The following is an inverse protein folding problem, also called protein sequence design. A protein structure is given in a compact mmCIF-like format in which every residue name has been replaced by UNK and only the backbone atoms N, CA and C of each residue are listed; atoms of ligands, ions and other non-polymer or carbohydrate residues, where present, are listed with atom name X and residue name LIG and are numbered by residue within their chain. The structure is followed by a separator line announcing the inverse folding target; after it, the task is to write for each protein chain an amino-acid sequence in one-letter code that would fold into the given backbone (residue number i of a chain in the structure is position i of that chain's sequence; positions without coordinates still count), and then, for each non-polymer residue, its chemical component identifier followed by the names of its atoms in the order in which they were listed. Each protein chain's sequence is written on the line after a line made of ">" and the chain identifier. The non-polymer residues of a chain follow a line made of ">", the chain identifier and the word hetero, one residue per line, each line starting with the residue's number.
data_IF_252517770899
#
_entry.id   IF_252517770899
#
_cell.length_a   1.000
_cell.length_b   1.000
_cell.length_c   1.000
_cell.angle_alpha   90.00
_cell.angle_beta   90.00
_cell.angle_gamma   90.00
#
_symmetry.space_group_name_H-M   'P 1'
#
loop_
_entity.id
_entity.type
_entity.pdbx_description
1 polymer ?
#
# COMPACT_ATOMS: atom_id res chain seq x y z
N UNK A 1 25.42 9.38 -28.56
CA UNK A 1 23.44 8.97 -28.82
C UNK A 1 22.83 8.55 -27.18
N UNK A 2 23.75 8.63 -26.42
CA UNK A 2 23.31 8.03 -24.29
C UNK A 2 23.02 8.63 -23.98
N UNK A 3 22.46 10.43 -24.22
CA UNK A 3 22.03 11.04 -23.43
C UNK A 3 20.43 11.46 -23.13
N UNK A 4 19.73 11.14 -23.94
CA UNK A 4 18.45 11.36 -23.90
C UNK A 4 17.65 10.12 -23.42
N UNK A 5 18.56 8.94 -24.38
CA UNK A 5 17.77 7.44 -23.47
C UNK A 5 17.96 7.52 -22.20
N UNK A 6 19.00 7.57 -21.36
CA UNK A 6 19.52 7.94 -20.48
C UNK A 6 18.56 8.77 -19.49
N UNK A 7 18.66 9.86 -19.60
CA UNK A 7 17.20 11.06 -19.24
C UNK A 7 16.10 10.95 -19.21
N UNK A 8 15.36 9.89 -20.50
CA UNK A 8 14.26 9.65 -20.00
C UNK A 8 14.12 8.14 -18.79
N UNK A 9 14.62 7.67 -18.93
CA UNK A 9 15.07 6.26 -17.80
C UNK A 9 15.09 6.90 -16.63
N UNK A 10 15.70 8.11 -16.29
CA UNK A 10 15.93 8.36 -15.27
C UNK A 10 14.72 9.12 -14.89
N UNK A 11 14.03 9.87 -16.01
CA UNK A 11 12.70 10.75 -15.20
C UNK A 11 11.71 9.47 -14.95
N UNK A 12 11.46 8.30 -16.04
CA UNK A 12 11.08 6.85 -15.01
C UNK A 12 11.20 6.58 -13.75
N UNK A 13 12.18 6.35 -13.48
CA UNK A 13 12.63 5.72 -12.06
C UNK A 13 12.10 7.17 -11.28
N UNK A 14 12.24 8.13 -11.61
CA UNK A 14 11.45 9.57 -10.72
C UNK A 14 10.27 9.48 -10.93
N UNK A 15 9.59 9.28 -11.41
CA UNK A 15 7.74 8.96 -11.56
C UNK A 15 7.36 7.69 -10.58
N UNK A 16 8.28 6.36 -10.70
CA UNK A 16 7.89 5.36 -9.79
C UNK A 16 8.30 5.59 -8.54
N UNK A 17 9.66 6.39 -7.93
CA UNK A 17 9.73 6.60 -6.44
C UNK A 17 8.10 7.51 -6.14
N UNK A 18 8.09 8.55 -7.32
CA UNK A 18 7.06 9.56 -6.44
C UNK A 18 5.61 8.56 -6.34
N UNK A 19 5.05 7.46 -7.49
CA UNK A 19 3.75 6.83 -7.51
C UNK A 19 3.53 6.04 -6.06
N UNK A 20 5.52 6.02 -5.56
CA UNK A 20 5.22 5.10 -3.98
C UNK A 20 5.18 6.31 -2.88
N UNK A 21 5.93 7.44 -2.57
CA UNK A 21 6.10 8.16 -1.95
C UNK A 21 5.15 9.36 -1.97
N UNK A 22 4.15 9.65 -2.72
CA UNK A 22 3.19 10.50 -2.77
C UNK A 22 2.31 10.61 -1.56
N UNK A 23 2.20 11.78 -0.92
CA UNK A 23 1.71 12.13 0.39
C UNK A 23 0.25 11.83 0.82
N UNK A 24 -0.49 12.14 -1.04
CA UNK A 24 -1.83 12.33 -1.16
C UNK A 24 -2.74 10.83 -1.70
N UNK A 25 -1.86 10.64 -2.25
CA UNK A 25 -2.28 9.11 -3.03
C UNK A 25 -1.24 8.50 -3.54
N UNK A 26 0.14 8.44 -2.94
CA UNK A 26 1.10 7.31 -3.21
C UNK A 26 0.67 5.81 -2.65
N UNK A 27 1.35 5.13 -3.20
CA UNK A 27 1.17 3.36 -2.85
C UNK A 27 1.71 3.29 -1.40
N UNK A 28 2.59 4.09 -1.10
CA UNK A 28 2.63 3.34 0.43
C UNK A 28 2.10 4.54 1.67
N UNK A 29 1.35 5.52 0.85
CA UNK A 29 0.33 6.51 1.97
C UNK A 29 -0.80 5.37 1.80
N UNK A 30 -1.15 4.96 0.84
CA UNK A 30 -3.03 4.20 1.05
C UNK A 30 -2.34 2.67 1.69
N UNK A 31 -1.31 2.36 1.32
CA UNK A 31 -1.30 0.81 2.29
C UNK A 31 -0.78 1.03 3.63
N UNK A 32 -0.19 2.14 4.12
CA UNK A 32 -0.27 2.27 5.33
C UNK A 32 -1.89 3.14 5.94
N UNK A 33 -2.59 3.52 5.17
CA UNK A 33 -3.74 3.81 6.04
C UNK A 33 -4.84 2.91 5.81
N UNK A 34 -4.36 1.80 5.02
CA UNK A 34 -5.07 0.25 5.14
C UNK A 34 -4.54 -0.79 5.94
N UNK A 35 -3.60 -0.79 6.58
CA UNK A 35 -3.21 -1.06 7.58
C UNK A 35 -3.64 -0.60 9.16
N UNK A 36 -3.66 0.74 9.13
CA UNK A 36 -4.05 1.71 9.96
C UNK A 36 -5.71 1.28 10.34
N UNK A 37 -6.41 1.15 9.40
CA UNK A 37 -8.03 1.01 9.43
C UNK A 37 -7.98 -0.51 9.64
N UNK A 38 -7.29 -1.53 8.93
CA UNK A 38 -6.90 -2.72 9.46
C UNK A 38 -6.83 -3.24 11.25
N UNK A 39 -5.76 -2.25 11.98
CA UNK A 39 -5.52 -2.38 13.24
C UNK A 39 -6.32 -1.72 13.66
N UNK A 40 -7.34 -0.74 13.52
CA UNK A 40 -8.46 0.32 14.30
C UNK A 40 -9.49 -0.67 14.37
N UNK A 41 -10.14 -1.52 13.13
CA UNK A 41 -11.21 -2.35 13.27
C UNK A 41 -11.30 -3.64 13.85
N UNK A 42 -9.61 -4.20 13.70
CA UNK A 42 -9.30 -5.36 14.80
C UNK A 42 -9.74 -4.81 16.05
N UNK A 43 -9.26 -3.74 16.33
CA UNK A 43 -9.01 -3.84 18.03
C UNK A 43 -10.99 -3.14 18.20
N UNK A 44 -11.47 -2.66 17.07
CA UNK A 44 -13.32 -2.56 17.32
C UNK A 44 -14.06 -3.57 18.06
N UNK A 45 -13.51 -4.48 17.06
CA UNK A 45 -13.96 -6.28 16.98
C UNK A 45 -13.35 -6.65 18.08
N UNK A 46 -12.26 -6.02 18.80
CA UNK A 46 -11.89 -7.27 20.49
C UNK A 46 -12.61 -6.47 21.35
N UNK A 47 -12.68 -5.06 21.43
CA UNK A 47 -13.84 -4.42 21.97
C UNK A 47 -15.37 -4.80 22.36
N UNK A 48 -15.76 -4.95 21.51
CA UNK A 48 -17.05 -5.85 21.29
C UNK A 48 -17.07 -7.20 21.89
N UNK A 49 -16.19 -8.25 21.33
CA UNK A 49 -16.40 -9.32 21.81
C UNK A 49 -15.98 -9.14 23.20
N UNK A 50 -15.06 -8.59 24.09
CA UNK A 50 -15.07 -8.23 25.33
C UNK A 50 -15.96 -8.08 25.77
N UNK A 51 -16.97 -7.24 25.92
CA UNK A 51 -17.83 -6.09 26.12
C UNK A 51 -18.93 -7.55 26.42
N UNK A 52 -19.07 -8.35 25.14
CA UNK A 52 -20.12 -9.25 24.90
C UNK A 52 -20.20 -10.66 25.80
N UNK A 53 -18.44 -10.85 26.33
CA UNK A 53 -17.86 -12.05 27.24
C UNK A 53 -18.19 -11.74 28.35
N UNK A 54 -18.30 -10.24 28.90
CA UNK A 54 -18.33 -10.22 30.66
C UNK A 54 -19.67 -9.83 30.88
N UNK A 55 -20.36 -10.80 31.18
CA UNK A 55 -22.03 -11.41 31.83
C UNK A 55 -22.39 -10.25 32.99
N UNK A 56 -21.51 -9.57 33.46
CA UNK A 56 -21.85 -8.20 34.14
C UNK A 56 -23.19 -7.31 33.19
N UNK A 57 -23.71 -6.43 34.24
CA UNK A 57 -24.56 -5.15 33.40
C UNK A 57 -23.45 -4.25 33.09
N UNK A 58 -23.23 -4.86 32.01
CA UNK A 58 -21.90 -3.46 31.17
C UNK A 58 -23.09 -3.23 29.83
N UNK A 59 -23.07 -1.69 29.61
CA UNK A 59 -24.25 -1.20 28.54
C UNK A 59 -24.31 -1.93 27.12
N UNK A 60 -25.16 -2.39 26.17
CA UNK A 60 -25.00 -2.90 25.08
C UNK A 60 -24.60 -2.09 24.27
N UNK A 61 -23.76 -2.65 22.94
CA UNK A 61 -22.78 -1.77 22.38
C UNK A 61 -23.81 -0.76 21.17
N UNK A 62 -23.82 0.61 20.84
CA UNK A 62 -24.65 0.53 19.80
C UNK A 62 -24.47 0.17 18.41
N UNK A 63 -25.47 -0.54 17.87
CA UNK A 63 -25.17 -1.59 17.19
C UNK A 63 -25.20 -0.47 15.40
N UNK A 64 -26.00 0.86 15.19
CA UNK A 64 -25.87 1.75 14.10
C UNK A 64 -24.58 2.30 14.40
N UNK A 65 -23.99 2.91 14.96
CA UNK A 65 -22.89 3.05 15.11
C UNK A 65 -21.45 2.33 15.00
N UNK A 66 -21.81 1.00 15.51
CA UNK A 66 -20.88 -0.39 15.31
C UNK A 66 -20.85 -0.69 13.38
N UNK A 67 -22.55 -0.53 12.81
CA UNK A 67 -22.40 -0.94 11.43
C UNK A 67 -21.86 -0.24 10.54
N UNK A 68 -21.95 1.46 10.93
CA UNK A 68 -21.28 2.52 10.57
C UNK A 68 -19.74 1.82 9.89
N UNK A 69 -18.96 2.08 11.61
CA UNK A 69 -17.82 2.15 11.56
C UNK A 69 -17.14 0.90 10.96
N UNK A 70 -18.41 -0.75 10.49
CA UNK A 70 -18.08 -1.88 10.01
C UNK A 70 -18.27 -1.63 8.30
N UNK A 71 -19.21 -0.71 7.95
CA UNK A 71 -19.62 -0.82 6.58
C UNK A 71 -18.00 0.38 6.22
N UNK A 72 -17.85 1.47 6.72
CA UNK A 72 -16.78 2.10 6.32
C UNK A 72 -15.29 1.93 6.18
N UNK A 73 -15.10 0.94 6.91
CA UNK A 73 -13.64 -0.13 7.26
C UNK A 73 -14.05 -1.11 6.00
N UNK A 74 -15.37 -1.76 5.05
CA UNK A 74 -15.11 -2.16 4.42
C UNK A 74 -15.19 -1.90 3.07
N UNK A 75 -15.68 -0.71 2.76
CA UNK A 75 -15.84 0.47 1.88
C UNK A 75 -14.31 0.54 1.48
N UNK A 76 -13.50 1.04 2.28
CA UNK A 76 -12.01 1.80 2.51
C UNK A 76 -10.94 0.41 1.98
N UNK A 77 -11.60 -0.53 2.77
CA UNK A 77 -10.55 -1.48 2.27
C UNK A 77 -10.92 -2.05 1.23
N UNK A 78 -12.14 -2.13 0.86
CA UNK A 78 -12.25 -2.32 -0.87
C UNK A 78 -11.90 -1.82 -1.97
N UNK A 79 -12.07 0.03 -1.52
CA UNK A 79 -11.76 0.66 -2.80
C UNK A 79 -10.32 1.00 -2.54
N UNK A 80 -9.69 1.20 -1.39
CA UNK A 80 -8.54 0.39 -1.29
C UNK A 80 -7.43 0.09 -2.27
N UNK A 81 -7.69 -1.54 -2.13
CA UNK A 81 -7.07 -2.62 -2.74
C UNK A 81 -7.72 -1.83 -4.51
N UNK A 82 -8.92 -1.88 -4.76
CA UNK A 82 -8.99 -1.51 -6.38
C UNK A 82 -8.02 -0.47 -6.71
N UNK A 83 -7.81 0.50 -6.04
CA UNK A 83 -6.79 1.87 -6.51
C UNK A 83 -5.47 1.25 -6.14
N UNK A 84 -4.88 0.30 -6.04
CA UNK A 84 -3.71 -0.18 -5.68
C UNK A 84 -3.45 -1.30 -7.09
N UNK A 85 -4.62 -1.78 -7.41
CA UNK A 85 -4.91 -2.76 -8.66
C UNK A 85 -5.08 -2.35 -9.43
N UNK A 86 -5.57 -0.76 -10.17
CA UNK A 86 -5.71 0.06 -10.92
C UNK A 86 -4.80 -0.28 -12.39
N UNK A 87 -5.07 -0.67 -13.38
CA UNK A 87 -4.62 -0.97 -14.90
C UNK A 87 -4.32 0.10 -15.71
N UNK A 88 -4.24 1.34 -15.08
CA UNK A 88 -4.29 2.80 -15.96
C UNK A 88 -2.68 3.33 -15.68
N UNK A 89 -2.41 4.33 -16.72
CA UNK A 89 -1.07 4.77 -17.48
C UNK A 89 -0.63 5.76 -16.14
N UNK A 90 0.89 5.16 -15.79
CA UNK A 90 1.65 6.23 -14.90
C UNK A 90 1.38 7.60 -15.08
N UNK A 91 1.69 7.98 -16.42
CA UNK A 91 1.67 9.34 -16.81
C UNK A 91 0.24 9.76 -17.30
N UNK A 92 0.16 11.22 -17.53
CA UNK A 92 -0.69 11.78 -17.93
C UNK A 92 -1.88 12.51 -17.21
N UNK A 93 -2.95 13.17 -18.05
CA UNK A 93 -3.93 13.73 -17.30
C UNK A 93 -5.22 12.61 -16.29
N UNK A 94 -5.06 11.22 -16.86
CA UNK A 94 -6.12 9.73 -15.87
C UNK A 94 -4.65 9.12 -15.28
N UNK A 95 -3.53 9.90 -15.11
CA UNK A 95 -2.12 9.35 -14.59
C UNK A 95 -2.63 8.34 -12.76
N UNK A 96 -2.55 7.63 -13.05
CA UNK A 96 -2.72 6.50 -11.88
C UNK A 96 -1.87 6.11 -10.89
N UNK A 97 -1.27 6.44 -9.62
CA UNK A 97 -0.44 5.67 -8.71
C UNK A 97 -1.08 4.24 -7.81
N UNK A 98 -0.88 2.98 -8.85
CA UNK A 98 -1.03 1.90 -8.69
C UNK A 98 0.37 0.63 -8.41
N UNK A 99 0.06 0.01 -7.98
CA UNK A 99 1.20 -1.02 -8.16
C UNK A 99 1.27 -1.80 -9.63
N UNK A 100 0.17 -1.95 -10.11
CA UNK A 100 -0.24 -2.30 -10.95
C UNK A 100 0.66 -1.82 -12.24
N UNK A 101 0.17 -0.04 -12.46
CA UNK A 101 1.05 0.88 -13.29
C UNK A 101 2.36 0.92 -13.16
N UNK A 102 2.64 1.21 -12.44
CA UNK A 102 4.37 1.02 -12.07
C UNK A 102 4.80 -0.44 -12.68
N UNK A 103 4.39 -1.46 -12.49
CA UNK A 103 4.86 -2.88 -12.94
C UNK A 103 5.01 -3.10 -14.20
N UNK A 104 3.66 -2.32 -15.00
CA UNK A 104 3.25 -2.44 -16.43
C UNK A 104 4.53 -1.65 -16.92
N UNK A 105 4.89 -0.33 -16.67
CA UNK A 105 5.64 1.02 -17.19
C UNK A 105 7.45 0.36 -16.92
N UNK A 106 7.34 -0.44 -15.76
CA UNK A 106 8.72 -0.70 -15.50
C UNK A 106 9.37 -2.27 -16.56
N UNK A 107 7.72 -3.25 -17.00
CA UNK A 107 8.60 -4.27 -17.88
C UNK A 107 7.99 -3.10 -18.86
N UNK A 108 7.42 -2.39 -19.60
CA UNK A 108 7.67 -1.54 -20.90
C UNK A 108 8.96 -0.98 -20.89
N UNK A 109 9.63 -0.58 -19.95
CA UNK A 109 11.51 -0.38 -20.09
C UNK A 109 12.17 -1.53 -19.98
N UNK A 110 11.88 -2.49 -19.57
CA UNK A 110 12.39 -4.08 -19.31
C UNK A 110 14.11 -3.87 -20.06
N UNK A 111 14.25 -3.70 -21.24
CA UNK A 111 15.60 -3.90 -22.27
C UNK A 111 16.67 -2.49 -21.83
N UNK A 112 15.69 -1.59 -20.99
CA UNK A 112 17.04 -0.70 -20.81
C UNK A 112 17.20 -0.54 -19.51
N UNK A 113 16.68 -1.48 -18.70
CA UNK A 113 17.06 -1.79 -17.20
C UNK A 113 18.13 -2.57 -17.01
N UNK A 114 19.08 -2.51 -17.58
CA UNK A 114 20.54 -3.59 -17.60
C UNK A 114 20.65 -3.67 -15.86
N UNK A 115 21.66 -4.26 -15.03
CA UNK A 115 22.28 -4.53 -14.17
C UNK A 115 23.16 -3.27 -13.43
N UNK A 116 23.72 -2.77 -14.57
CA UNK A 116 24.58 -1.43 -14.15
C UNK A 116 23.64 -0.08 -14.14
N UNK A 117 22.76 -0.01 -14.81
CA UNK A 117 21.51 1.03 -14.71
C UNK A 117 20.62 0.85 -13.07
N UNK A 118 20.45 -0.79 -12.80
CA UNK A 118 19.85 -0.46 -11.87
C UNK A 118 20.66 -0.24 -10.64
N UNK A 119 21.75 -1.16 -10.65
CA UNK A 119 22.98 -0.49 -9.53
C UNK A 119 23.00 1.01 -8.98
N UNK A 120 23.74 1.69 -10.38
CA UNK A 120 23.69 3.48 -10.32
C UNK A 120 22.96 4.26 -10.62
N UNK A 121 21.81 3.60 -11.23
CA UNK A 121 20.61 4.53 -11.41
C UNK A 121 19.33 4.82 -10.63
N UNK A 122 18.74 3.11 -10.26
CA UNK A 122 18.04 3.17 -9.98
C UNK A 122 18.20 3.01 -8.30
N UNK A 123 19.45 2.34 -7.70
CA UNK A 123 19.37 2.36 -6.38
C UNK A 123 20.70 3.43 -5.95
N UNK A 124 21.18 3.78 -6.60
CA UNK A 124 22.16 5.33 -6.34
C UNK A 124 23.27 4.67 -5.73
N UNK A 125 23.71 3.76 -5.81
CA UNK A 125 25.15 2.74 -5.84
C UNK A 125 25.82 2.66 -6.62
N UNK A 126 27.36 2.27 -6.05
CA UNK A 126 28.37 2.13 -7.12
C UNK A 126 28.51 0.45 -7.63
N UNK A 127 28.47 0.46 -8.98
CA UNK A 127 28.81 -1.01 -9.57
C UNK A 127 29.89 -1.55 -9.07
N UNK A 128 31.13 -0.84 -9.38
CA UNK A 128 32.56 -1.69 -9.05
C UNK A 128 32.44 -2.10 -7.80
N UNK A 129 32.43 -3.41 -6.59
CA UNK A 129 32.18 -3.85 -5.88
C UNK A 129 34.01 -4.07 -5.55
N UNK A 130 34.80 -4.10 -6.58
CA UNK A 130 36.12 -4.42 -6.19
C UNK A 130 36.92 -2.53 -5.59
N UNK A 131 36.46 -2.10 -6.38
CA UNK A 131 36.91 -0.64 -5.88
C UNK A 131 36.45 -0.38 -4.54
N UNK A 132 35.12 -0.75 -4.35
CA UNK A 132 34.52 -0.41 -2.84
C UNK A 132 35.31 -0.87 -2.20
N UNK A 133 35.59 -2.12 -1.76
CA UNK A 133 36.35 -3.19 -1.06
C UNK A 133 38.29 -2.48 -0.58
N UNK A 134 38.56 -2.47 -1.87
CA UNK A 134 40.00 -1.88 -2.23
C UNK A 134 40.21 -0.50 -1.33
N UNK A 135 39.20 0.75 -1.39
CA UNK A 135 39.20 1.43 -0.54
C UNK A 135 38.54 1.51 0.99
N UNK A 136 37.56 0.78 1.19
CA UNK A 136 37.38 -0.12 2.33
C UNK A 136 38.75 -0.25 3.27
N UNK A 137 39.32 -1.36 2.46
CA UNK A 137 40.69 -1.65 2.91
C UNK A 137 41.92 -0.89 3.04
N UNK A 138 41.86 0.57 2.19
CA UNK A 138 42.77 1.14 2.62
C UNK A 138 42.28 1.92 3.72
N UNK A 139 41.02 2.24 3.90
CA UNK A 139 40.32 3.10 4.86
C UNK A 139 40.81 2.16 6.63
N UNK A 140 40.60 1.52 6.51
CA UNK A 140 41.05 -0.02 7.86
C UNK A 140 42.58 0.39 7.87
N UNK A 141 43.19 0.41 7.18
CA UNK A 141 44.62 0.56 7.37
C UNK A 141 45.25 2.00 7.56
N UNK A 142 44.55 2.62 7.37
CA UNK A 142 44.91 4.02 7.75
C UNK A 142 44.41 4.57 8.84
N UNK A 143 43.37 3.66 9.36
CA UNK A 143 42.89 3.64 11.09
C UNK A 143 43.69 3.30 11.63
N UNK A 144 45.14 2.60 11.56
CA UNK A 144 45.65 2.41 12.46
C UNK A 144 45.46 2.03 13.86
N UNK A 145 44.85 0.65 14.00
CA UNK A 145 44.05 0.20 14.99
C UNK A 145 42.93 0.73 15.41
N UNK A 146 42.29 1.65 15.35
CA UNK A 146 41.07 2.38 15.89
C UNK A 146 39.94 1.85 14.95
N UNK A 147 39.06 1.96 15.88
CA UNK A 147 37.75 1.89 15.21
C UNK A 147 37.19 2.70 14.38
N UNK A 148 36.93 2.20 13.65
CA UNK A 148 36.04 3.03 12.53
C UNK A 148 35.23 2.16 11.39
N UNK A 149 34.01 3.38 11.74
CA UNK A 149 32.59 2.95 11.01
C UNK A 149 32.94 2.62 9.70
N UNK A 150 32.65 1.33 8.70
CA UNK A 150 32.81 0.92 7.55
C UNK A 150 32.05 1.71 6.59
N UNK A 151 32.07 2.27 5.64
CA UNK A 151 31.53 3.18 4.30
C UNK A 151 29.98 2.40 4.20
N UNK A 152 29.15 2.75 4.15
CA UNK A 152 27.76 1.75 4.38
C UNK A 152 27.69 1.77 2.84
N UNK A 153 28.36 2.07 1.88
CA UNK A 153 28.59 2.18 0.25
C UNK A 153 28.43 0.69 -0.58
N UNK A 154 29.52 0.41 0.34
CA UNK A 154 29.78 -1.14 -0.20
C UNK A 154 28.99 -2.06 0.35
N UNK A 155 27.89 -1.89 1.58
CA UNK A 155 27.08 -3.00 1.73
C UNK A 155 25.70 -2.94 1.25
N UNK A 156 25.74 -1.45 0.87
CA UNK A 156 24.66 -0.90 0.05
C UNK A 156 24.59 -1.60 -1.24
N UNK A 157 25.70 -1.38 -2.11
CA UNK A 157 25.67 -1.90 -3.41
C UNK A 157 26.18 -3.25 -3.64
N UNK A 158 26.61 -4.11 -2.46
CA UNK A 158 26.45 -5.50 -2.13
C UNK A 158 25.04 -6.36 -2.38
N UNK A 159 24.34 -5.57 -1.67
CA UNK A 159 23.06 -5.97 -1.43
C UNK A 159 22.16 -5.08 -2.50
N UNK A 160 22.65 -4.48 -3.73
CA UNK A 160 22.19 -4.04 -4.73
C UNK A 160 22.20 -4.89 -5.81
N UNK A 161 23.65 -5.31 -6.11
CA UNK A 161 24.38 -6.49 -6.26
C UNK A 161 23.51 -8.03 -6.33
N UNK A 162 23.41 -8.62 -4.82
CA UNK A 162 22.44 -10.15 -4.57
C UNK A 162 20.88 -9.65 -5.05
N UNK A 163 20.00 -8.25 -4.75
CA UNK A 163 18.95 -8.31 -5.16
C UNK A 163 18.81 -8.21 -7.07
N UNK A 164 19.52 -7.69 -7.50
CA UNK A 164 19.71 -7.93 -9.25
C UNK A 164 19.82 -9.83 -9.46
N UNK A 165 20.62 -10.16 -8.57
CA UNK A 165 21.25 -11.69 -9.33
C UNK A 165 20.04 -12.55 -8.54
N UNK A 166 18.85 -11.82 -7.83
CA UNK A 166 17.65 -13.04 -7.80
C UNK A 166 16.79 -12.16 -8.89
N UNK A 167 17.03 -11.51 -9.19
CA UNK A 167 15.76 -10.51 -10.33
C UNK A 167 16.52 -10.99 -11.88
N UNK A 168 17.43 -11.59 -12.09
CA UNK A 168 17.97 -11.62 -13.25
C UNK A 168 17.93 -13.35 -13.28
N UNK A 169 18.33 -14.19 -12.39
CA UNK A 169 18.22 -15.29 -12.28
C UNK A 169 20.14 -15.59 -12.73
N UNK A 170 20.90 -14.69 -12.32
CA UNK A 170 22.20 -14.70 -12.57
C UNK A 170 23.17 -15.15 -11.22
N UNK A 171 23.52 -15.76 -11.00
CA UNK A 171 24.56 -16.17 -10.15
C UNK A 171 26.18 -15.23 -9.92
N UNK A 172 26.42 -14.93 -9.04
CA UNK A 172 27.00 -13.80 -8.65
C UNK A 172 28.73 -14.16 -9.18
N UNK A 173 29.28 -15.10 -9.99
CA UNK A 173 30.02 -15.26 -10.55
C UNK A 173 29.99 -15.26 -12.01
N UNK A 174 29.10 -15.18 -12.40
CA UNK A 174 28.64 -14.97 -14.02
C UNK A 174 28.04 -13.06 -14.22
N UNK A 175 27.79 -12.46 -13.28
CA UNK A 175 27.18 -11.00 -13.42
C UNK A 175 28.14 -10.40 -14.71
N UNK A 176 26.92 -9.53 -15.17
CA UNK A 176 27.33 -8.79 -16.15
C UNK A 176 26.83 -7.67 -16.72
N UNK A 177 27.48 -6.34 -16.81
CA UNK A 177 26.80 -5.09 -16.56
C UNK A 177 25.38 -4.94 -17.29
N UNK A 178 25.28 -6.00 -18.70
CA UNK A 178 24.03 -5.65 -19.35
C UNK A 178 23.29 -6.86 -18.96
N UNK A 179 23.35 -7.71 -17.67
CA UNK A 179 22.53 -8.44 -17.44
C UNK A 179 20.77 -7.88 -17.47
N UNK A 180 19.46 -8.40 -17.91
CA UNK A 180 18.06 -7.77 -17.75
C UNK A 180 18.11 -8.84 -16.78
N UNK A 181 16.63 -8.08 -16.04
CA UNK A 181 15.84 -8.83 -15.08
C UNK A 181 14.97 -10.25 -16.05
N UNK A 182 15.22 -10.84 -15.15
CA UNK A 182 14.08 -11.77 -15.73
C UNK A 182 12.24 -11.96 -16.35
N UNK A 183 11.91 -12.32 -17.16
CA UNK A 183 10.58 -12.18 -17.35
C UNK A 183 9.68 -12.69 -16.48
N UNK A 184 10.35 -13.68 -15.75
CA UNK A 184 9.50 -14.75 -14.91
C UNK A 184 9.45 -13.72 -13.31
N UNK A 185 9.99 -12.66 -12.82
CA UNK A 185 10.00 -11.92 -11.97
C UNK A 185 8.45 -11.12 -11.96
N UNK A 186 8.14 -10.51 -13.28
CA UNK A 186 7.46 -9.96 -13.68
C UNK A 186 5.45 -10.72 -13.54
N UNK A 187 5.75 -11.63 -14.11
CA UNK A 187 4.80 -13.10 -14.10
C UNK A 187 4.33 -13.62 -12.73
N UNK A 188 5.45 -13.28 -11.89
CA UNK A 188 5.32 -13.53 -10.29
C UNK A 188 4.64 -12.88 -9.93
N UNK A 189 4.98 -11.47 -10.12
CA UNK A 189 4.57 -10.42 -8.86
C UNK A 189 2.96 -9.93 -9.83
N UNK A 190 2.37 -10.40 -11.14
CA UNK A 190 1.16 -10.60 -11.70
C UNK A 190 0.63 -11.22 -10.96
N UNK A 191 1.04 -12.50 -11.31
CA UNK A 191 0.53 -13.39 -10.75
C UNK A 191 -0.36 -13.57 -8.83
N UNK A 192 0.69 -12.30 -8.43
CA UNK A 192 -0.02 -12.37 -6.82
C UNK A 192 -0.91 -11.05 -6.71
N UNK A 193 -1.26 -10.05 -7.68
CA UNK A 193 -1.89 -9.21 -8.18
C UNK A 193 -2.99 -9.50 -8.49
N UNK A 194 -3.52 -10.92 -9.59
CA UNK A 194 -4.22 -11.22 -9.90
C UNK A 194 -5.46 -11.84 -8.69
N UNK A 195 -4.65 -12.84 -7.88
CA UNK A 195 -5.29 -13.33 -6.97
C UNK A 195 -6.43 -12.51 -5.98
N UNK A 196 -6.24 -10.79 -6.10
CA UNK A 196 -6.98 -9.83 -5.41
C UNK A 196 -7.82 -9.33 -6.64
N UNK A 197 -7.93 -9.77 -8.04
CA UNK A 197 -8.76 -9.08 -8.85
C UNK A 197 -10.61 -9.43 -8.68
N UNK A 198 -11.01 -10.52 -7.60
CA UNK A 198 -12.32 -10.49 -7.37
C UNK A 198 -12.99 -9.83 -6.70
N UNK A 199 -11.98 -8.60 -6.15
CA UNK A 199 -11.93 -7.77 -5.29
C UNK A 199 -11.99 -6.59 -5.50
N UNK A 200 -11.24 -6.32 -6.56
CA UNK A 200 -11.63 -4.52 -7.48
C UNK A 200 -12.83 -5.39 -8.71
N UNK A 201 -13.19 -6.17 -9.00
CA UNK A 201 -14.22 -6.82 -9.76
C UNK A 201 -15.87 -6.55 -9.22
N UNK A 202 -15.62 -6.90 -7.97
CA UNK A 202 -16.54 -6.47 -6.75
C UNK A 202 -17.29 -4.97 -6.52
N UNK A 203 -15.87 -4.59 -6.05
CA UNK A 203 -16.16 -2.91 -6.21
C UNK A 203 -16.74 -2.39 -7.34
N UNK A 204 -16.35 -2.49 -8.94
CA UNK A 204 -16.54 -1.91 -9.95
C UNK A 204 -18.09 -1.98 -9.71
N UNK A 205 -18.71 -3.69 -9.56
CA UNK A 205 -20.23 -3.73 -9.80
C UNK A 205 -21.09 -3.32 -8.52
N UNK A 206 -20.52 -3.39 -7.55
CA UNK A 206 -21.29 -3.19 -6.19
C UNK A 206 -21.13 -1.48 -5.45
N UNK A 207 -19.81 -1.24 -5.18
CA UNK A 207 -19.65 0.05 -4.36
C UNK A 207 -19.57 1.30 -5.46
N UNK A 208 -18.38 0.89 -6.29
CA UNK A 208 -18.24 2.26 -6.97
C UNK A 208 -19.18 2.95 -8.16
N UNK A 209 -19.98 2.10 -8.91
CA UNK A 209 -21.05 1.97 -9.82
C UNK A 209 -22.41 1.07 -9.23
N UNK A 210 -23.23 2.06 -9.64
CA UNK A 210 -24.72 1.01 -9.32
C UNK A 210 -24.66 0.13 -10.79
N UNK A 211 -24.13 -1.08 -10.30
CA UNK A 211 -24.50 -1.67 -11.46
C UNK A 211 -25.98 -2.81 -11.28
N UNK A 212 -26.31 -2.64 -12.27
CA UNK A 212 -27.46 -3.64 -12.63
C UNK A 212 -27.30 -4.76 -12.70
N UNK A 213 -28.54 -5.82 -11.74
CA UNK A 213 -28.44 -6.79 -11.47
C UNK A 213 -27.45 -7.75 -12.67
N UNK A 214 -28.06 -7.64 -14.00
CA UNK A 214 -27.02 -8.10 -14.72
C UNK A 214 -25.03 -8.41 -14.45
N UNK A 215 -25.01 -7.00 -14.26
CA UNK A 215 -23.26 -6.78 -13.84
C UNK A 215 -23.25 -7.43 -12.65
N UNK A 216 -23.84 -7.04 -11.63
CA UNK A 216 -23.19 -7.52 -10.52
C UNK A 216 -23.39 -9.10 -10.44
N UNK A 217 -23.76 -9.82 -11.02
CA UNK A 217 -23.70 -11.59 -11.26
C UNK A 217 -22.68 -12.28 -11.11
N UNK A 218 -22.17 -13.12 -10.25
CA UNK A 218 -20.97 -13.57 -10.19
C UNK A 218 -19.43 -13.00 -9.62
N UNK A 219 -20.41 -11.96 -8.97
CA UNK A 219 -19.08 -10.25 -8.40
C UNK A 219 -19.16 -10.58 -7.34
N UNK A 220 -20.16 -11.56 -6.66
CA UNK A 220 -20.36 -11.02 -4.69
C UNK A 220 -19.24 -11.76 -4.03
N UNK A 221 -19.28 -11.12 -2.96
CA UNK A 221 -17.98 -11.36 -1.66
C UNK A 221 -18.56 -12.03 -0.38
N UNK A 222 -19.94 -12.98 -1.38
CA UNK A 222 -21.22 -13.20 0.23
C UNK A 222 -19.98 -14.40 1.17
N UNK A 223 -18.56 -14.52 0.93
CA UNK A 223 -18.16 -14.79 2.25
C UNK A 223 -16.86 -14.42 2.28
N UNK A 224 -16.55 -13.00 2.04
CA UNK A 224 -15.32 -12.19 2.25
C UNK A 224 -15.48 -11.87 3.89
N UNK A 225 -14.53 -12.26 4.53
CA UNK A 225 -14.53 -11.54 6.02
C UNK A 225 -13.19 -11.12 6.65
N UNK A 226 -12.92 -10.90 7.97
CA UNK A 226 -12.01 -10.28 8.25
C UNK A 226 -10.23 -11.02 8.25
N UNK A 227 -10.29 -12.37 7.84
CA UNK A 227 -9.58 -13.04 7.39
C UNK A 227 -9.21 -12.92 5.88
N UNK A 228 -10.25 -12.77 5.34
CA UNK A 228 -9.97 -12.68 3.93
C UNK A 228 -9.30 -11.15 3.49
N UNK A 229 -9.74 -10.24 4.36
CA UNK A 229 -9.01 -8.59 4.63
C UNK A 229 -7.48 -9.00 4.40
N UNK A 230 -7.23 -9.72 5.82
CA UNK A 230 -5.90 -9.86 6.16
C UNK A 230 -5.09 -10.31 5.36
N UNK A 231 -5.60 -11.37 4.25
CA UNK A 231 -4.37 -11.98 3.88
C UNK A 231 -4.26 -11.17 2.17
N UNK A 232 -5.68 -10.38 2.10
CA UNK A 232 -5.56 -9.86 1.16
C UNK A 232 -4.55 -8.07 1.51
N UNK A 233 -4.65 -7.82 2.04
CA UNK A 233 -3.64 -6.63 3.00
C UNK A 233 -2.38 -7.26 2.90
N UNK A 234 -2.02 -8.65 3.50
CA UNK A 234 -0.72 -9.24 3.31
C UNK A 234 -0.28 -9.30 2.07
N UNK A 235 -1.04 -9.96 1.04
CA UNK A 235 -0.28 -9.67 0.05
C UNK A 235 -0.02 -8.34 -0.80
N UNK A 236 -0.93 -7.28 -0.75
CA UNK A 236 -0.56 -5.87 -1.14
C UNK A 236 0.54 -5.53 -0.45
N UNK A 237 0.79 -5.29 0.93
CA UNK A 237 2.13 -5.21 1.50
C UNK A 237 3.24 -5.45 1.06
N UNK A 238 3.04 -6.80 0.80
CA UNK A 238 4.70 -7.83 0.42
C UNK A 238 5.10 -7.52 -1.13
N UNK A 239 4.22 -7.35 -1.77
CA UNK A 239 3.93 -6.86 -2.94
C UNK A 239 4.74 -5.35 -3.06
N UNK A 240 3.47 -4.47 -2.73
CA UNK A 240 4.54 -3.11 -2.55
C UNK A 240 5.85 -3.05 -2.14
N UNK A 241 5.98 -3.64 -1.03
CA UNK A 241 7.41 -3.55 -0.78
C UNK A 241 8.13 -4.37 -1.62
N UNK A 242 7.93 -5.15 -2.32
CA UNK A 242 8.87 -5.90 -3.09
C UNK A 242 9.12 -4.77 -4.64
N UNK A 243 8.08 -4.35 -4.44
CA UNK A 243 8.24 -3.22 -6.20
C UNK A 243 8.86 -2.13 -5.70
N UNK A 244 8.58 -1.86 -5.00
CA UNK A 244 9.13 -0.57 -4.40
C UNK A 244 10.66 -0.57 -3.56
N UNK A 245 10.84 -1.47 -3.11
CA UNK A 245 12.46 -1.49 -2.75
C UNK A 245 13.46 -1.90 -4.20
N UNK A 246 12.45 -2.90 -5.13
CA UNK A 246 13.26 -2.89 -6.05
C UNK A 246 13.66 -2.16 -7.19
N UNK A 247 12.47 -1.05 -7.67
CA UNK A 247 12.53 -0.59 -8.67
C UNK A 247 12.03 0.68 -8.03
N UNK A 248 11.61 1.33 -7.09
CA UNK A 248 11.75 2.50 -6.61
C UNK A 248 12.48 3.03 -5.85
N UNK A 249 13.61 2.15 -5.12
CA UNK A 249 14.45 2.40 -4.41
C UNK A 249 13.72 2.78 -2.87
N UNK A 250 12.37 2.51 -2.64
CA UNK A 250 11.27 2.86 -1.50
C UNK A 250 10.67 1.63 -0.93
N UNK A 251 11.03 2.18 0.54
CA UNK A 251 9.85 0.98 1.34
C UNK A 251 9.89 1.39 3.09
N UNK A 252 9.07 0.25 3.81
CA UNK A 252 9.07 1.14 4.71
C UNK A 252 7.00 1.11 5.00
N UNK A 253 6.42 0.31 4.08
CA UNK A 253 5.04 0.16 4.73
C UNK A 253 4.82 -0.41 5.61
N UNK A 254 4.14 -0.10 7.27
CA UNK A 254 4.39 -1.22 8.27
C UNK A 254 2.83 0.34 9.05
N UNK A 255 2.73 -1.08 9.76
CA UNK A 255 1.93 -0.47 10.86
C UNK A 255 2.17 0.89 11.78
N UNK A 256 1.79 1.90 11.59
CA UNK A 256 2.31 3.59 12.32
C UNK A 256 2.09 3.38 13.57
N UNK A 257 3.11 3.73 14.07
CA UNK A 257 3.42 3.62 15.49
C UNK A 257 2.76 5.28 16.05
N UNK A 258 1.41 4.62 16.41
CA UNK A 258 0.89 5.80 17.39
C UNK A 258 1.85 6.36 18.78
N UNK A 259 1.78 7.45 19.04
CA UNK A 259 2.43 8.30 19.44
C UNK A 259 1.62 8.87 21.14
N UNK A 260 0.46 8.49 21.14
CA UNK A 260 0.06 8.21 22.24
C UNK A 260 -0.74 6.83 22.96
N UNK A 261 -1.74 6.82 23.53
CA UNK A 261 -2.33 5.60 24.13
C UNK A 261 -3.29 5.46 23.39
N UNK A 262 -3.35 4.52 22.55
CA UNK A 262 -4.46 4.06 21.39
C UNK A 262 -5.83 3.65 22.16
N UNK A 263 -5.84 3.20 23.32
CA UNK A 263 -6.86 3.02 24.36
C UNK A 263 -7.44 3.73 25.61
N UNK A 264 -6.85 5.08 25.44
CA UNK A 264 -7.04 6.33 26.24
C UNK A 264 -8.95 6.56 25.87
N UNK A 265 -9.46 6.81 26.73
CA UNK A 265 -10.84 7.08 27.06
C UNK A 265 -11.84 5.64 26.87
N UNK A 266 -11.56 4.28 26.16
CA UNK A 266 -11.87 3.54 26.26
C UNK A 266 -12.63 2.88 27.83
N UNK A 267 -12.22 3.29 28.92
CA UNK A 267 -12.62 3.22 29.93
C UNK A 267 -14.14 4.09 30.73
N UNK A 268 -14.16 5.07 29.77
CA UNK A 268 -15.24 5.70 30.20
C UNK A 268 -16.57 6.17 29.55
N UNK A 269 -17.58 6.50 30.17
CA UNK A 269 -18.79 6.21 29.16
C UNK A 269 -18.58 7.60 27.95
N UNK A 270 -18.90 7.15 26.86
CA UNK A 270 -18.97 8.31 25.82
C UNK A 270 -19.84 9.36 26.08
N UNK A 271 -21.33 9.09 26.27
CA UNK A 271 -22.20 10.15 26.57
C UNK A 271 -22.82 9.71 28.38
N UNK A 272 -23.45 10.48 29.19
CA UNK A 272 -23.70 10.56 30.26
C UNK A 272 -24.99 10.70 29.97
N UNK A 273 -25.76 9.66 30.65
CA UNK A 273 -27.45 10.07 30.83
C UNK A 273 -28.25 11.25 30.99
N UNK A 274 -27.49 12.41 31.42
CA UNK A 274 -28.28 14.22 30.86
C UNK A 274 -27.96 14.53 29.99
N UNK A 275 -27.21 13.67 28.63
CA UNK A 275 -27.06 14.48 27.21
C UNK A 275 -27.96 13.25 26.89
N UNK A 276 -28.66 12.73 27.18
CA UNK A 276 -29.69 11.79 26.16
C UNK A 276 -30.76 12.60 25.47
N UNK A 277 -31.38 13.11 26.00
CA UNK A 277 -32.56 13.72 25.18
C UNK A 277 -31.68 15.47 24.21
N UNK A 278 -30.83 15.76 24.57
CA UNK A 278 -29.93 16.35 22.94
C UNK A 278 -29.44 15.54 21.81
N UNK A 279 -29.80 14.03 22.03
CA UNK A 279 -29.04 13.52 21.13
C UNK A 279 -30.70 12.89 20.24
N UNK A 280 -31.63 12.68 21.49
CA UNK A 280 -32.82 12.28 20.47
C UNK A 280 -33.68 13.92 19.56
N UNK A 281 -32.86 14.77 20.18
CA UNK A 281 -33.78 16.35 19.78
C UNK A 281 -32.58 16.18 18.46
N UNK A 282 -31.47 16.13 18.22
CA UNK A 282 -30.65 15.71 17.20
C UNK A 282 -30.75 15.04 16.22
N UNK A 283 -31.35 13.54 16.28
CA UNK A 283 -32.02 13.01 15.92
C UNK A 283 -32.71 12.87 14.91
N UNK A 284 -34.41 13.68 15.69
CA UNK A 284 -35.35 14.16 15.22
C UNK A 284 -34.98 15.40 14.38
N UNK A 285 -34.58 16.42 14.47
CA UNK A 285 -34.14 17.48 13.73
C UNK A 285 -33.46 16.98 12.36
N UNK A 286 -32.22 15.93 12.16
CA UNK A 286 -31.92 15.14 10.70
C UNK A 286 -33.08 14.45 9.91
N UNK A 287 -34.18 14.34 10.84
CA UNK A 287 -35.44 13.45 10.47
C UNK A 287 -36.22 14.64 9.79
N UNK A 288 -36.39 16.20 10.34
CA UNK A 288 -37.13 16.94 9.56
C UNK A 288 -36.53 17.42 8.85
N UNK A 289 -35.43 17.63 9.01
CA UNK A 289 -34.50 18.34 7.44
C UNK A 289 -34.93 17.15 5.81
N UNK A 290 -34.53 15.98 6.17
CA UNK A 290 -34.72 15.03 5.33
C UNK A 290 -35.68 14.54 4.51
N UNK A 291 -36.80 15.01 5.25
CA UNK A 291 -38.52 14.89 5.31
C UNK A 291 -38.58 16.12 4.09
N UNK A 292 -38.00 17.17 4.41
CA UNK A 292 -38.31 18.48 4.00
C UNK A 292 -37.54 18.39 2.16
N UNK A 293 -36.62 17.78 1.75
CA UNK A 293 -35.87 17.08 0.51
C UNK A 293 -37.12 17.04 -0.25
N UNK A 294 -38.10 16.88 -0.47
CA UNK A 294 -38.75 16.70 -1.14
C UNK A 294 -39.50 17.59 -1.99
N UNK A 295 -39.21 18.02 -3.59
CA UNK A 295 -39.51 18.63 -4.51
C UNK A 295 -40.72 18.14 -4.89
N UNK A 296 -41.57 19.01 -5.21
CA UNK A 296 -43.33 18.94 -5.74
C UNK A 296 -42.68 19.06 -7.59
N UNK A 297 -43.69 18.19 -7.97
CA UNK A 297 -43.80 18.12 -9.78
C UNK A 297 -44.16 19.73 -10.22
N UNK A 298 -44.50 20.40 -9.52
CA UNK A 298 -44.53 22.00 -9.60
C UNK A 298 -43.20 23.26 -9.71
N UNK A 299 -42.45 22.26 -8.96
CA UNK A 299 -40.82 22.86 -8.58
C UNK A 299 -39.86 22.38 -9.87
N UNK A 300 -40.51 21.40 -11.13
CA UNK A 300 -39.72 21.69 -12.31
C UNK A 300 -40.28 22.26 -13.32
#
# INVERSE_FOLDING_TARGET
>A
MGTQAEQQLKLRIDTWREAFNDETTGILKTVNDLLWNYAAFRTAIRIVLLANKDRREKPPINQMMFDLIASGYWSSLLLGVRRLLDKGHLKGDHGVYSIRAVLNDIKACRAKLSRRVYVEVLRDCRYDLSKLEEEQREALKAANGKAVWGDPALTQSQTAHQHFDFLSGISGDKRSPNDLISEDIFERLENRLVALNSISDHVSSHLAHAGNRESRQDKLLDEFDIRDSREALKELVQVAHLVGVWFANEGGAGLATYIGNQFEGLDYPLVSPEDMPDLEENWEATRRDVDSWQIKATDL
#
